data_IF_129477970802
#
_entry.id   IF_129477970802
#
_cell.length_a   1.000
_cell.length_b   1.000
_cell.length_c   1.000
_cell.angle_alpha   90.00
_cell.angle_beta   90.00
_cell.angle_gamma   90.00
#
_symmetry.space_group_name_H-M   'P 1'
#
loop_
_entity.id
_entity.type
_entity.pdbx_description
1 polymer ?
#
# COMPACT_ATOMS: atom_id res chain seq x y z
N UNK A 1 3.26 -9.76 15.01
CA UNK A 1 2.76 -9.94 13.74
C UNK A 1 1.81 -10.77 13.42
N UNK A 2 2.26 -11.75 13.79
CA UNK A 2 0.96 -13.27 13.66
C UNK A 2 0.36 -13.45 14.77
N UNK A 3 0.99 -12.67 16.24
CA UNK A 3 0.01 -13.03 17.39
C UNK A 3 -0.88 -11.82 17.45
N UNK A 4 -0.68 -10.71 17.20
CA UNK A 4 -1.64 -9.30 16.97
C UNK A 4 -2.54 -9.49 15.91
N UNK A 5 -2.56 -10.34 14.94
CA UNK A 5 -3.60 -10.19 13.65
C UNK A 5 -4.58 -11.42 13.53
N UNK A 6 -3.99 -12.26 13.68
CA UNK A 6 -4.36 -14.29 13.85
C UNK A 6 -5.57 -14.51 13.80
N UNK A 7 -6.11 -13.26 15.53
CA UNK A 7 -7.92 -13.62 15.47
C UNK A 7 -8.67 -12.53 14.88
N UNK A 8 -8.38 -11.38 13.88
CA UNK A 8 -8.81 -10.60 14.02
C UNK A 8 -9.27 -10.78 12.08
N UNK A 9 -7.77 -11.34 11.25
CA UNK A 9 -7.60 -11.21 10.08
C UNK A 9 -6.69 -12.71 9.37
N UNK A 10 -6.63 -13.08 8.34
CA UNK A 10 -5.73 -14.28 8.01
C UNK A 10 -5.05 -13.99 7.66
N UNK A 11 -3.88 -14.67 8.81
CA UNK A 11 -2.23 -14.13 8.31
C UNK A 11 -1.72 -15.34 7.39
N UNK A 12 -1.74 -15.07 5.98
CA UNK A 12 -1.81 -15.78 4.55
C UNK A 12 0.07 -16.00 4.64
N UNK A 13 0.77 -17.04 4.75
CA UNK A 13 2.38 -17.61 4.51
C UNK A 13 2.21 -17.73 3.15
N UNK A 14 3.20 -17.32 1.81
CA UNK A 14 3.18 -17.56 0.67
C UNK A 14 4.34 -16.61 -0.39
N UNK A 15 4.34 -17.58 -0.81
CA UNK A 15 5.66 -16.58 -2.13
C UNK A 15 4.80 -16.05 -2.95
N UNK A 16 5.56 -15.22 -4.57
CA UNK A 16 5.09 -15.13 -5.66
C UNK A 16 6.33 -14.78 -6.27
N UNK A 17 6.24 -15.26 -7.47
CA UNK A 17 7.20 -16.30 -8.27
C UNK A 17 8.35 -16.72 -7.50
N UNK A 18 8.24 -16.97 -6.58
CA UNK A 18 9.10 -18.18 -5.80
C UNK A 18 10.23 -16.86 -5.19
N UNK A 19 9.58 -15.85 -4.80
CA UNK A 19 10.38 -14.76 -4.10
C UNK A 19 9.62 -14.68 -2.98
N UNK A 20 10.65 -13.88 -2.06
CA UNK A 20 9.82 -13.40 -0.52
C UNK A 20 9.44 -12.00 -0.40
N UNK A 21 9.91 -11.17 -1.66
CA UNK A 21 9.58 -9.68 -1.95
C UNK A 21 7.86 -8.92 -1.93
N UNK A 22 7.37 -10.02 -1.03
CA UNK A 22 5.45 -10.23 -1.76
C UNK A 22 5.31 -8.44 -1.52
N UNK A 23 5.37 -7.75 -0.27
CA UNK A 23 4.88 -6.66 -0.13
C UNK A 23 5.36 -5.31 -1.27
N UNK A 24 5.95 -5.96 -2.20
CA UNK A 24 6.78 -4.83 -3.30
C UNK A 24 6.44 -5.67 -4.34
N UNK A 25 5.95 -6.88 -4.61
CA UNK A 25 4.91 -7.27 -5.89
C UNK A 25 3.53 -7.31 -6.20
N UNK A 26 2.76 -7.21 -4.98
CA UNK A 26 1.29 -7.12 -4.83
C UNK A 26 1.07 -5.67 -4.74
N UNK A 27 -0.17 -5.11 -4.92
CA UNK A 27 -1.03 -4.20 -3.96
C UNK A 27 -2.42 -4.51 -3.81
N UNK A 28 -2.98 -3.98 -2.75
CA UNK A 28 -4.52 -4.56 -2.51
C UNK A 28 -5.14 -3.96 -1.48
N UNK A 29 -6.65 -3.66 -1.40
CA UNK A 29 -7.37 -3.48 -0.08
C UNK A 29 -8.66 -4.49 -0.10
N UNK A 30 -9.29 -4.05 0.87
CA UNK A 30 -10.17 -4.88 1.45
C UNK A 30 -11.05 -5.90 0.21
N UNK A 31 -11.28 -5.07 -0.96
CA UNK A 31 -12.23 -5.53 -1.86
C UNK A 31 -11.45 -6.11 -2.77
N UNK A 32 -9.95 -6.28 -3.04
CA UNK A 32 -9.28 -6.99 -4.12
C UNK A 32 -7.39 -7.23 -3.71
N UNK A 33 -6.78 -7.57 -4.82
CA UNK A 33 -5.80 -8.31 -4.53
C UNK A 33 -5.18 -8.69 -6.15
N UNK A 34 -4.40 -7.64 -6.55
CA UNK A 34 -3.15 -7.81 -7.23
C UNK A 34 -2.04 -8.18 -6.96
N UNK A 35 -1.80 -9.19 -8.03
CA UNK A 35 -0.55 -9.88 -8.57
C UNK A 35 -0.02 -10.35 -9.83
N UNK A 36 1.76 -10.18 -9.95
CA UNK A 36 2.16 -9.76 -10.81
C UNK A 36 1.88 -11.11 -11.53
N UNK A 37 1.84 -11.19 -13.61
CA UNK A 37 2.33 -12.02 -13.63
C UNK A 37 3.21 -13.21 -13.69
N UNK A 38 4.01 -13.19 -12.81
CA UNK A 38 5.43 -14.15 -12.69
C UNK A 38 4.35 -14.99 -11.31
N UNK A 39 3.38 -14.77 -11.05
CA UNK A 39 2.51 -15.09 -9.71
C UNK A 39 2.73 -16.81 -10.46
N UNK A 40 2.89 -18.28 -9.77
CA UNK A 40 2.75 -19.61 -10.13
C UNK A 40 1.35 -19.76 -9.97
N UNK A 41 0.79 -21.20 -10.72
CA UNK A 41 -0.82 -21.56 -10.37
C UNK A 41 -0.97 -22.19 -9.10
N UNK A 42 0.02 -22.46 -8.36
CA UNK A 42 0.20 -22.89 -6.75
C UNK A 42 -0.29 -21.60 -6.19
N UNK A 43 0.74 -20.78 -6.04
CA UNK A 43 0.59 -19.53 -5.10
C UNK A 43 -0.38 -18.95 -5.43
N UNK A 44 -1.36 -18.64 -6.47
CA UNK A 44 -2.74 -18.12 -6.68
C UNK A 44 -3.84 -18.48 -6.33
N UNK A 45 -3.39 -20.27 -6.30
CA UNK A 45 -4.92 -21.54 -5.81
C UNK A 45 -4.62 -21.12 -4.18
N UNK A 46 -3.56 -21.10 -4.01
CA UNK A 46 -3.28 -21.22 -2.31
C UNK A 46 -3.78 -19.83 -1.60
N UNK A 47 -3.82 -18.66 -2.14
CA UNK A 47 -3.90 -17.15 -1.89
C UNK A 47 -5.43 -17.02 -2.05
N UNK A 48 -6.14 -17.65 -3.18
CA UNK A 48 -7.81 -17.99 -3.58
C UNK A 48 -8.38 -18.28 -2.47
N UNK A 49 -7.68 -19.93 -2.01
CA UNK A 49 -8.61 -20.68 -0.73
C UNK A 49 -8.31 -19.92 0.52
N UNK A 50 -7.58 -18.56 0.53
CA UNK A 50 -7.22 -18.72 2.12
C UNK A 50 -7.52 -17.26 2.58
N UNK A 51 -7.83 -17.06 1.39
CA UNK A 51 -8.76 -15.29 1.01
C UNK A 51 -10.22 -14.88 1.75
N UNK A 52 -10.88 -14.24 2.11
CA UNK A 52 -12.07 -14.10 2.10
C UNK A 52 -13.02 -14.46 0.78
N UNK A 53 -14.04 -14.65 0.40
CA UNK A 53 -14.78 -14.82 -0.59
C UNK A 53 -15.23 -13.77 -1.42
N UNK A 54 -15.03 -12.39 -0.88
CA UNK A 54 -15.44 -10.99 -1.26
C UNK A 54 -14.00 -9.99 -1.88
N UNK A 55 -13.11 -11.12 -1.67
CA UNK A 55 -11.92 -10.81 -1.79
C UNK A 55 -11.55 -11.07 -3.83
N UNK A 56 -11.76 -10.13 -4.39
CA UNK A 56 -10.93 -10.48 -5.96
C UNK A 56 -10.06 -10.31 -6.04
N UNK A 57 -9.04 -11.90 -6.51
CA UNK A 57 -7.83 -12.03 -6.78
C UNK A 57 -7.40 -12.40 -8.28
N UNK A 58 -6.57 -11.25 -8.87
CA UNK A 58 -6.35 -10.75 -10.28
C UNK A 58 -4.85 -10.48 -11.12
N UNK A 59 -4.34 -11.65 -11.28
CA UNK A 59 -3.19 -11.48 -12.06
C UNK A 59 -2.99 -10.36 -12.83
N UNK A 60 -2.27 -9.28 -13.13
CA UNK A 60 -2.05 -8.39 -14.09
C UNK A 60 -0.51 -8.77 -14.87
N UNK A 61 -0.90 -8.20 -15.89
CA UNK A 61 0.54 -8.16 -16.83
C UNK A 61 0.75 -6.82 -16.75
N UNK A 62 1.58 -6.32 -15.97
CA UNK A 62 2.52 -5.07 -15.85
C UNK A 62 3.71 -5.28 -16.04
N UNK A 63 4.54 -4.41 -17.31
CA UNK A 63 5.90 -4.45 -17.14
C UNK A 63 6.87 -3.33 -16.91
N UNK A 64 6.14 -2.27 -16.70
CA UNK A 64 7.05 -1.26 -15.80
C UNK A 64 8.15 -1.35 -15.00
N UNK A 65 7.50 -1.97 -13.53
CA UNK A 65 8.36 -2.02 -12.27
C UNK A 65 6.98 -3.75 -11.40
N UNK A 66 7.38 -3.71 -10.29
CA UNK A 66 6.61 -4.61 -9.21
C UNK A 66 5.54 -4.04 -9.17
N UNK A 67 4.14 -4.21 -9.49
CA UNK A 67 2.84 -3.36 -8.44
C UNK A 67 2.80 -2.38 -7.76
N UNK A 68 3.28 -3.17 -6.35
CA UNK A 68 3.38 -2.84 -5.02
C UNK A 68 3.87 -1.12 -5.16
N UNK A 69 5.19 -1.21 -6.47
CA UNK A 69 5.95 -0.04 -6.13
C UNK A 69 5.36 0.96 -7.14
N UNK A 70 4.38 0.70 -7.83
CA UNK A 70 3.71 1.50 -8.65
C UNK A 70 2.63 1.43 -8.19
N UNK A 71 2.31 1.36 -7.01
CA UNK A 71 0.18 1.52 -6.57
C UNK A 71 0.61 1.42 -5.19
N UNK A 72 -0.24 3.02 -4.62
CA UNK A 72 -0.80 2.89 -3.07
C UNK A 72 -2.36 3.36 -3.28
N UNK A 73 -2.66 2.15 -2.33
CA UNK A 73 -4.34 2.42 -2.87
C UNK A 73 -4.48 1.81 -1.02
N UNK A 74 -6.00 2.92 -0.54
CA UNK A 74 -6.69 2.71 0.32
C UNK A 74 -8.18 1.47 -0.05
N UNK A 75 -9.70 1.88 0.83
CA UNK A 75 -10.44 1.27 0.50
C UNK A 75 -11.73 1.93 -0.73
N UNK A 76 -10.87 3.60 -0.81
CA UNK A 76 -11.75 4.51 -1.21
C UNK A 76 -10.90 5.10 -2.94
N UNK A 77 -9.88 4.89 -2.95
CA UNK A 77 -8.79 6.09 -3.34
C UNK A 77 -7.53 4.98 -4.26
N UNK A 78 -7.23 4.92 -4.89
CA UNK A 78 -6.16 4.42 -5.18
C UNK A 78 -4.93 5.73 -5.68
N UNK A 79 -3.62 5.29 -5.69
CA UNK A 79 -2.42 6.56 -6.74
C UNK A 79 -1.55 5.87 -7.55
N UNK A 80 -1.75 5.81 -8.78
CA UNK A 80 -0.63 4.52 -9.51
C UNK A 80 0.35 5.58 -10.48
N UNK A 81 1.23 5.05 -11.07
CA UNK A 81 2.68 5.93 -11.55
C UNK A 81 2.11 6.24 -12.83
N UNK A 82 2.34 7.22 -13.27
CA UNK A 82 1.93 8.32 -14.42
C UNK A 82 1.72 7.87 -15.76
N UNK A 83 2.52 6.53 -15.99
CA UNK A 83 3.49 5.79 -17.25
C UNK A 83 2.43 4.70 -17.59
N UNK A 84 1.21 4.21 -16.51
CA UNK A 84 0.52 2.88 -16.53
C UNK A 84 -0.36 3.41 -17.77
N UNK A 85 -0.74 2.22 -18.53
CA UNK A 85 -1.88 2.26 -19.36
C UNK A 85 -3.34 2.56 -19.19
N UNK A 86 -3.90 2.71 -19.77
CA UNK A 86 -5.69 3.22 -19.43
C UNK A 86 -6.35 1.57 -19.13
N UNK A 87 -5.62 1.00 -20.03
CA UNK A 87 -6.61 -0.59 -19.44
C UNK A 87 -6.20 -1.10 -18.15
N UNK A 88 -4.72 -0.85 -17.82
CA UNK A 88 -4.21 -0.88 -16.31
C UNK A 88 -5.06 -0.32 -15.13
N UNK A 89 -5.33 1.13 -15.56
CA UNK A 89 -5.93 1.68 -14.68
C UNK A 89 -7.45 1.50 -14.21
N UNK A 90 -8.18 1.21 -15.89
CA UNK A 90 -9.48 0.47 -15.30
C UNK A 90 -9.76 -0.62 -14.88
N UNK A 91 -8.94 -1.74 -15.11
CA UNK A 91 -8.46 -2.49 -13.72
C UNK A 91 -8.48 -3.00 -12.24
N UNK A 92 -7.43 -1.62 -12.37
CA UNK A 92 -7.30 -1.60 -10.98
C UNK A 92 -8.56 -1.25 -10.56
N UNK A 93 -9.10 0.12 -10.69
CA UNK A 93 -10.40 0.57 -10.47
C UNK A 93 -11.10 -0.59 -10.32
N UNK A 94 -11.25 -1.33 -11.16
CA UNK A 94 -12.55 -2.40 -11.10
C UNK A 94 -12.58 -3.38 -10.13
N UNK A 95 -11.18 -4.08 -9.86
CA UNK A 95 -11.02 -5.19 -8.73
C UNK A 95 -10.88 -4.02 -7.82
N UNK A 96 -10.23 -3.25 -7.25
CA UNK A 96 -10.42 -2.50 -5.97
C UNK A 96 -11.39 -1.74 -5.35
N UNK A 97 -11.90 -1.91 -6.41
CA UNK A 97 -13.75 -0.84 -6.79
C UNK A 97 -13.67 0.69 -5.92
N UNK A 98 -12.21 1.63 -6.41
CA UNK A 98 -12.00 2.67 -6.04
C UNK A 98 -11.62 3.45 -7.06
N UNK A 99 -11.38 4.93 -6.77
CA UNK A 99 -11.09 6.16 -7.69
C UNK A 99 -9.80 5.89 -8.42
N UNK A 100 -8.91 5.89 -8.91
CA UNK A 100 -7.79 6.03 -9.06
C UNK A 100 -6.97 7.25 -10.30
N UNK A 101 -5.82 7.25 -9.23
CA UNK A 101 -5.59 8.81 -9.71
C UNK A 101 -3.72 8.54 -9.54
N UNK A 102 -3.65 9.11 -11.24
CA UNK A 102 -2.15 9.27 -11.27
C UNK A 102 -1.41 10.27 -10.92
N UNK A 103 -0.48 9.89 -10.45
CA UNK A 103 0.53 11.22 -9.18
C UNK A 103 1.58 10.91 -9.01
N UNK A 104 2.71 11.63 -8.41
CA UNK A 104 3.78 11.55 -8.22
C UNK A 104 3.93 12.30 -7.18
N UNK A 105 5.23 11.15 -6.34
CA UNK A 105 5.21 12.24 -4.31
C UNK A 105 6.65 12.89 -4.86
N UNK A 106 6.98 13.80 -4.69
CA UNK A 106 7.99 14.54 -4.24
C UNK A 106 9.10 14.12 -5.98
N UNK A 107 8.02 14.54 -7.00
CA UNK A 107 9.13 14.32 -8.28
C UNK A 107 9.21 12.59 -8.42
N UNK A 108 8.73 12.16 -7.60
CA UNK A 108 9.02 10.20 -8.17
C UNK A 108 7.70 9.66 -8.30
N UNK A 109 7.84 9.13 -9.54
CA UNK A 109 6.42 8.33 -10.38
C UNK A 109 6.14 6.81 -9.39
N UNK A 110 7.34 6.72 -8.85
CA UNK A 110 7.12 4.90 -7.63
C UNK A 110 6.17 5.57 -6.40
N UNK A 111 4.79 5.90 -6.58
CA UNK A 111 4.05 6.21 -5.21
C UNK A 111 3.82 5.16 -4.73
N UNK A 112 3.58 3.84 -4.95
CA UNK A 112 3.78 2.51 -3.85
C UNK A 112 4.96 2.66 -3.06
N UNK A 113 6.30 2.94 -3.60
CA UNK A 113 7.82 2.86 -2.88
C UNK A 113 7.82 3.80 -1.45
N UNK A 114 6.91 5.05 -2.05
CA UNK A 114 7.13 6.49 -1.32
C UNK A 114 5.85 7.06 -0.61
N UNK A 115 4.48 6.09 -0.38
CA UNK A 115 4.06 6.69 0.30
C UNK A 115 3.40 5.45 1.13
N UNK A 116 2.73 5.41 2.46
CA UNK A 116 1.66 4.30 2.59
C UNK A 116 0.74 4.77 3.17
N UNK A 117 -0.35 4.64 2.72
CA UNK A 117 -2.08 5.04 2.57
C UNK A 117 -2.76 4.03 3.66
N UNK A 118 -3.58 4.63 4.34
CA UNK A 118 -4.53 3.56 4.83
C UNK A 118 -6.13 4.78 4.79
N UNK A 119 -7.08 4.19 5.13
CA UNK A 119 -8.62 5.37 5.20
C UNK A 119 -8.39 6.59 6.27
N UNK A 120 -7.55 6.24 7.21
CA UNK A 120 -7.13 7.89 8.16
C UNK A 120 -6.03 8.52 7.78
N UNK A 121 -5.62 8.33 6.80
CA UNK A 121 -4.20 9.25 6.42
C UNK A 121 -3.19 8.68 5.41
N UNK A 122 -2.19 9.16 4.98
CA UNK A 122 -1.07 8.92 4.03
C UNK A 122 0.53 9.09 5.06
N UNK A 123 1.16 9.28 4.91
CA UNK A 123 2.85 9.04 4.93
C UNK A 123 3.57 9.13 3.97
N UNK A 124 4.41 9.98 3.38
CA UNK A 124 4.88 10.45 2.00
C UNK A 124 6.12 10.49 2.25
N UNK A 125 6.94 10.89 1.70
CA UNK A 125 8.58 11.05 1.26
C UNK A 125 8.55 12.46 1.81
N UNK A 126 9.57 12.24 2.71
CA UNK A 126 10.30 14.15 3.78
C UNK A 126 10.10 15.01 2.81
N UNK A 127 10.79 15.00 1.62
CA UNK A 127 10.93 16.49 0.56
C UNK A 127 9.15 16.77 -0.10
N UNK A 128 8.53 16.29 -0.01
CA UNK A 128 6.98 15.98 -0.83
C UNK A 128 7.16 17.76 -0.03
N UNK A 129 6.13 18.61 -1.21
CA UNK A 129 6.01 20.21 -0.67
C UNK A 129 5.01 20.21 -0.09
N UNK A 130 4.99 21.59 0.54
CA UNK A 130 3.80 21.59 1.53
C UNK A 130 2.57 21.71 0.31
N UNK A 131 2.37 22.56 -0.79
CA UNK A 131 1.98 22.86 -1.49
C UNK A 131 1.20 21.24 -2.31
N UNK A 132 1.98 20.58 -2.09
CA UNK A 132 1.76 19.10 -3.08
C UNK A 132 0.84 18.18 -1.80
N UNK A 133 1.66 18.70 -0.70
CA UNK A 133 0.70 17.74 0.38
C UNK A 133 -0.71 18.36 0.90
N UNK A 134 -0.97 19.41 -0.03
CA UNK A 134 -2.34 20.25 -0.01
C UNK A 134 -3.43 19.39 -0.69
N UNK A 135 -2.70 19.55 -2.19
CA UNK A 135 -3.30 19.26 -3.49
C UNK A 135 -3.26 17.65 -3.27
N UNK A 136 -2.71 16.95 -3.10
CA UNK A 136 -3.20 15.40 -1.95
C UNK A 136 -3.98 15.34 -1.49
N UNK A 137 -4.14 15.58 -0.39
CA UNK A 137 -4.64 15.92 1.02
C UNK A 137 -6.32 16.33 0.45
N UNK A 138 -6.63 17.00 -0.20
CA UNK A 138 -7.64 17.66 -1.24
C UNK A 138 -8.37 17.19 -2.12
N UNK A 139 -7.40 15.67 -3.12
CA UNK A 139 -7.65 14.94 -4.35
C UNK A 139 -7.83 14.05 -3.41
N UNK A 140 -7.58 13.20 -2.45
CA UNK A 140 -7.84 11.67 -1.94
C UNK A 140 -8.55 11.61 -0.69
N UNK A 141 -8.84 13.31 -0.30
CA UNK A 141 -9.90 13.01 1.11
C UNK A 141 -9.55 12.62 2.16
N UNK A 142 -7.65 12.58 2.46
CA UNK A 142 -6.95 12.06 3.61
C UNK A 142 -6.03 12.83 4.09
N UNK A 143 -5.65 12.92 4.69
CA UNK A 143 -4.51 13.69 5.36
C UNK A 143 -3.39 13.43 4.76
N UNK A 144 -2.37 14.05 4.63
CA UNK A 144 -1.12 13.62 3.67
C UNK A 144 0.19 14.13 5.23
N UNK A 145 0.79 13.63 5.33
CA UNK A 145 2.43 14.06 6.15
C UNK A 145 3.79 13.53 5.48
N UNK A 146 4.49 14.71 5.34
CA UNK A 146 6.05 14.55 5.18
C UNK A 146 6.24 13.94 6.34
N UNK A 147 7.19 12.56 6.11
CA UNK A 147 8.40 12.20 7.50
C UNK A 147 9.01 11.21 6.63
N UNK A 148 9.75 10.26 7.61
CA UNK A 148 10.33 9.25 7.50
C UNK A 148 10.70 8.27 8.67
N UNK A 149 10.87 6.64 7.86
CA UNK A 149 10.84 5.95 8.81
C UNK A 149 12.40 5.16 8.93
N UNK A 150 12.50 4.15 9.76
CA UNK A 150 13.51 3.83 10.16
C UNK A 150 15.11 4.64 9.81
N UNK A 151 14.92 5.70 11.01
CA UNK A 151 15.87 6.30 11.28
C UNK A 151 16.60 7.04 10.13
N UNK A 152 15.59 7.82 9.06
CA UNK A 152 16.09 9.05 7.95
C UNK A 152 15.56 8.33 6.62
N UNK A 153 15.10 7.20 6.41
CA UNK A 153 15.26 5.91 5.59
C UNK A 153 13.55 6.87 4.81
N UNK A 154 13.98 7.23 3.72
CA UNK A 154 12.83 8.02 2.45
C UNK A 154 11.73 6.87 1.85
N UNK A 155 12.27 6.13 1.73
CA UNK A 155 11.66 4.94 1.66
C UNK A 155 10.32 4.26 2.24
N UNK A 156 9.45 4.89 2.50
CA UNK A 156 8.44 4.61 3.37
C UNK A 156 7.73 3.06 3.40
N UNK A 157 7.10 2.47 2.20
CA UNK A 157 6.98 1.50 2.15
C UNK A 157 7.23 0.29 2.05
N UNK A 158 8.81 0.19 1.98
CA UNK A 158 9.46 -0.46 2.73
C UNK A 158 10.14 -0.89 4.39
N UNK A 159 9.52 0.64 4.92
CA UNK A 159 9.84 0.42 6.31
C UNK A 159 8.35 0.55 7.02
N UNK A 160 7.26 0.63 6.65
CA UNK A 160 6.21 1.06 7.29
C UNK A 160 4.69 -0.22 6.49
N UNK A 161 4.33 -0.61 7.04
CA UNK A 161 2.82 -1.04 6.47
C UNK A 161 2.07 -0.85 7.64
N UNK A 162 0.88 -0.23 6.99
CA UNK A 162 -0.60 -0.19 8.12
C UNK A 162 -1.49 0.00 7.54
N UNK A 163 -2.53 -0.59 8.39
CA UNK A 163 -4.29 -0.70 8.08
C UNK A 163 -4.44 0.30 8.75
N UNK A 164 -6.08 0.46 9.03
CA UNK A 164 -6.80 1.52 9.99
C UNK A 164 -6.57 1.76 11.11
N UNK A 165 -5.50 0.31 11.73
CA UNK A 165 -5.89 -0.10 13.36
C UNK A 165 -4.67 -0.47 13.76
N UNK A 166 -4.11 -0.76 13.11
CA UNK A 166 -2.18 -1.59 13.20
C UNK A 166 -1.89 -0.87 12.19
N UNK A 167 -0.40 -0.46 12.66
CA UNK A 167 0.69 -0.27 11.86
C UNK A 167 1.62 -0.99 12.17
N UNK A 168 3.13 -1.39 11.31
CA UNK A 168 4.15 -2.19 11.59
C UNK A 168 5.31 -1.54 11.18
N UNK A 169 6.39 -0.80 11.68
CA UNK A 169 7.64 -0.64 11.45
C UNK A 169 8.65 -1.57 11.80
N UNK A 170 9.62 -0.77 10.60
CA UNK A 170 10.79 -1.81 10.73
C UNK A 170 11.75 -1.20 12.41
N UNK A 171 12.20 -2.35 12.86
CA UNK A 171 13.12 -2.15 13.82
C UNK A 171 13.65 -0.98 14.69
N UNK A 172 14.43 -0.53 13.30
CA UNK A 172 15.03 1.10 13.34
C UNK A 172 14.79 2.01 13.89
N UNK A 173 12.63 2.10 13.46
CA UNK A 173 12.58 3.48 13.60
C UNK A 173 11.99 3.99 15.23
N UNK A 174 13.09 5.48 15.28
CA UNK A 174 12.96 5.63 16.01
C UNK A 174 11.19 6.24 16.98
N UNK A 175 11.51 6.53 18.19
CA UNK A 175 10.29 6.81 19.04
C UNK A 175 9.39 8.27 18.69
N UNK A 176 10.02 9.42 17.94
CA UNK A 176 9.38 10.40 17.34
C UNK A 176 8.66 9.69 15.71
N UNK A 177 9.55 9.21 14.71
CA UNK A 177 9.08 8.60 13.89
C UNK A 177 7.87 7.75 14.01
N UNK A 178 7.50 6.96 14.90
CA UNK A 178 6.76 5.95 15.41
C UNK A 178 5.60 6.99 15.97
N UNK A 179 5.50 8.04 17.01
CA UNK A 179 5.15 8.89 17.56
C UNK A 179 4.11 9.61 15.90
N UNK A 180 4.92 10.46 15.33
CA UNK A 180 4.54 10.64 13.73
C UNK A 180 3.76 9.87 13.24
N UNK A 181 3.89 8.50 12.75
CA UNK A 181 3.07 7.25 12.17
C UNK A 181 1.60 7.09 13.24
N UNK A 182 1.49 6.98 14.36
CA UNK A 182 0.57 6.66 15.33
C UNK A 182 -0.17 7.99 15.31
N UNK A 183 -0.22 9.26 15.15
CA UNK A 183 -0.67 10.05 14.86
C UNK A 183 -1.28 10.49 13.79
N UNK A 184 -0.53 10.08 12.44
CA UNK A 184 -1.21 10.31 11.06
C UNK A 184 -2.36 9.37 10.53
N UNK A 185 -2.27 8.07 11.32
CA UNK A 185 -3.11 7.04 10.91
C UNK A 185 -3.70 7.03 12.11
N UNK A 186 -3.83 7.89 13.34
CA UNK A 186 -4.66 7.10 14.14
C UNK A 186 -5.33 6.00 15.09
N UNK A 187 -3.70 5.55 15.60
CA UNK A 187 -3.63 3.88 16.18
C UNK A 187 -4.13 4.06 16.95
N UNK A 188 -3.89 4.99 17.72
CA UNK A 188 -4.25 5.16 19.20
C UNK A 188 -5.83 4.58 19.69
N UNK A 189 -6.56 5.12 18.70
CA UNK A 189 -7.93 5.40 18.89
C UNK A 189 -9.05 4.18 18.05
N UNK A 190 -8.19 3.51 17.52
CA UNK A 190 -8.50 3.01 16.27
C UNK A 190 -9.04 1.17 17.17
N UNK A 191 -10.06 1.02 16.71
CA UNK A 191 -10.53 -0.72 17.00
C UNK A 191 -10.72 -1.51 16.04
N UNK A 192 -10.39 -2.58 16.15
CA UNK A 192 -10.41 -3.85 14.84
C UNK A 192 -11.33 -3.76 13.96
#
# INVERSE_FOLDING_TARGET
>A
CNSELSHIIPVIKTSIGGTRIIGRLCAGNKNGLLLPHTTTDEEFHHLRNSLPDGVVVRRIDERLSALGNCIACNDNVAMMHTDLDDETEEMIGDILGVEVFRQTIAGNTLVGSYCAISNAGCLVHPHTSVEDLYELSTLLEVPFIAGTVNRGSEAIAAGLIVNDWTGFTGSNATATEVSVIERVFKLREAQP
#
